data_IF_703260018236
#
_entry.id   IF_703260018236
#
_cell.length_a   1.000
_cell.length_b   1.000
_cell.length_c   1.000
_cell.angle_alpha   90.00
_cell.angle_beta   90.00
_cell.angle_gamma   90.00
#
_symmetry.space_group_name_H-M   'P 1'
#
loop_
_entity.id
_entity.type
_entity.pdbx_description
1 polymer ?
#
# COMPACT_ATOMS: atom_id res chain seq x y z
N UNK A 1 -7.53 29.38 -22.43
CA UNK A 1 -7.14 30.42 -23.97
C UNK A 1 -7.29 31.39 -23.07
N UNK A 2 -6.27 32.65 -22.76
CA UNK A 2 -5.90 33.75 -22.64
C UNK A 2 -6.98 34.99 -23.47
N UNK A 3 -7.13 35.53 -22.63
CA UNK A 3 -8.55 36.85 -23.41
C UNK A 3 -7.49 38.44 -23.32
N UNK A 4 -6.35 38.58 -22.99
CA UNK A 4 -5.20 39.56 -22.59
C UNK A 4 -4.20 38.87 -22.93
N UNK A 5 -3.35 39.31 -23.30
CA UNK A 5 -1.71 39.47 -22.59
C UNK A 5 -1.34 39.56 -21.72
N UNK A 6 -0.19 38.53 -21.36
CA UNK A 6 0.32 37.89 -20.29
C UNK A 6 1.15 39.55 -19.88
N UNK A 7 0.80 40.10 -18.53
CA UNK A 7 1.56 41.30 -17.68
C UNK A 7 2.83 40.83 -17.34
N UNK A 8 3.49 39.66 -17.77
CA UNK A 8 5.04 39.87 -17.41
C UNK A 8 5.74 39.27 -18.92
N UNK A 9 4.82 39.53 -19.81
CA UNK A 9 5.54 39.30 -21.38
C UNK A 9 6.80 39.37 -21.77
N UNK A 10 7.65 40.40 -21.19
CA UNK A 10 9.01 40.92 -21.08
C UNK A 10 9.63 40.20 -20.10
N UNK A 11 9.07 39.44 -18.95
CA UNK A 11 10.31 38.77 -18.34
C UNK A 11 10.55 37.54 -19.20
N UNK A 12 9.70 36.93 -20.71
CA UNK A 12 9.96 35.57 -21.24
C UNK A 12 10.35 35.90 -22.76
N UNK A 13 11.70 36.42 -22.87
CA UNK A 13 11.89 36.32 -24.24
C UNK A 13 11.97 35.36 -25.08
N UNK A 14 11.18 34.93 -26.23
CA UNK A 14 10.93 34.05 -27.01
C UNK A 14 9.97 33.15 -26.83
N UNK A 15 9.33 33.72 -25.87
CA UNK A 15 7.83 32.77 -25.28
C UNK A 15 6.31 33.75 -25.90
N UNK A 16 5.36 33.11 -26.29
CA UNK A 16 4.18 33.83 -26.75
C UNK A 16 3.75 34.65 -25.64
N UNK A 17 3.00 35.77 -25.09
CA UNK A 17 2.29 36.34 -24.16
C UNK A 17 0.64 35.79 -24.23
N UNK A 18 1.00 34.38 -24.72
CA UNK A 18 -0.77 33.29 -24.77
C UNK A 18 -0.33 32.23 -24.45
N UNK A 19 1.26 32.35 -23.94
CA UNK A 19 1.53 30.53 -24.01
C UNK A 19 0.94 30.53 -22.45
N UNK A 20 0.31 29.37 -22.25
CA UNK A 20 -0.41 28.47 -20.96
C UNK A 20 0.43 28.18 -20.24
N UNK A 21 1.23 28.06 -19.63
CA UNK A 21 2.26 26.97 -18.51
C UNK A 21 3.38 26.53 -19.41
N UNK A 22 3.87 27.51 -20.05
CA UNK A 22 5.20 27.31 -20.91
C UNK A 22 5.10 26.28 -21.76
N UNK A 23 3.28 25.79 -22.50
CA UNK A 23 3.27 24.93 -23.07
C UNK A 23 3.27 23.40 -22.33
N UNK A 24 3.45 23.18 -21.20
CA UNK A 24 3.28 22.51 -20.19
C UNK A 24 2.28 22.34 -19.12
N UNK A 25 1.02 22.31 -19.23
CA UNK A 25 0.25 22.05 -18.07
C UNK A 25 0.32 21.11 -17.26
N UNK A 26 1.21 20.06 -17.53
CA UNK A 26 1.29 18.78 -16.67
C UNK A 26 1.87 19.16 -15.59
N UNK A 27 3.21 19.80 -15.93
CA UNK A 27 4.56 20.69 -15.11
C UNK A 27 4.44 21.61 -14.53
N UNK A 28 3.33 22.37 -14.81
CA UNK A 28 3.04 23.87 -14.72
C UNK A 28 2.20 24.18 -14.16
N UNK A 29 1.87 25.38 -13.32
CA UNK A 29 0.49 25.55 -13.14
C UNK A 29 0.71 26.98 -13.25
N UNK A 30 -0.72 28.19 -13.53
CA UNK A 30 -0.04 29.84 -13.72
C UNK A 30 -1.61 29.87 -12.83
N UNK A 31 -1.50 30.13 -11.39
CA UNK A 31 -2.89 30.63 -10.67
C UNK A 31 -3.13 31.75 -10.88
N UNK A 32 -2.45 32.81 -10.99
CA UNK A 32 -2.33 33.95 -11.33
C UNK A 32 -2.57 34.58 -12.57
N UNK A 33 -2.17 33.92 -13.58
CA UNK A 33 -1.80 34.31 -14.90
C UNK A 33 -1.03 35.19 -15.11
N UNK A 34 0.42 35.15 -14.30
CA UNK A 34 1.87 35.64 -14.50
C UNK A 34 2.92 34.87 -14.88
N UNK A 35 3.14 33.76 -14.12
CA UNK A 35 4.59 33.20 -13.82
C UNK A 35 3.78 31.29 -13.63
N UNK A 36 4.09 30.51 -14.73
CA UNK A 36 4.11 29.43 -14.75
C UNK A 36 5.02 28.95 -13.22
N UNK A 37 4.68 28.57 -12.21
CA UNK A 37 4.84 27.99 -11.28
C UNK A 37 5.30 26.50 -11.06
N UNK A 38 6.41 25.87 -10.93
CA UNK A 38 6.28 24.51 -10.74
C UNK A 38 5.36 23.61 -10.21
N UNK A 39 3.91 23.01 -10.48
CA UNK A 39 3.06 23.00 -10.09
C UNK A 39 2.17 21.72 -10.80
N UNK A 40 3.31 20.64 -11.29
CA UNK A 40 2.86 19.79 -11.63
C UNK A 40 2.56 18.40 -10.38
N UNK A 41 1.63 17.51 -10.14
CA UNK A 41 1.02 16.93 -8.97
C UNK A 41 2.23 16.36 -8.31
N UNK A 42 2.53 17.09 -6.99
CA UNK A 42 3.59 15.54 -6.42
C UNK A 42 3.25 14.36 -6.27
N UNK A 43 4.37 13.70 -6.24
CA UNK A 43 4.47 12.26 -6.20
C UNK A 43 3.59 11.97 -5.33
N UNK A 44 2.82 10.69 -5.78
CA UNK A 44 2.28 9.67 -5.24
C UNK A 44 2.81 8.16 -4.94
N UNK A 45 2.35 8.06 -3.96
CA UNK A 45 2.88 7.00 -3.14
C UNK A 45 1.80 5.73 -2.66
N UNK A 46 1.69 4.39 -3.83
CA UNK A 46 0.38 3.91 -3.46
C UNK A 46 1.21 2.52 -2.38
N UNK A 47 0.10 2.13 -0.45
CA UNK A 47 0.25 1.46 0.05
C UNK A 47 -0.74 0.31 -0.45
N UNK A 48 0.14 -1.59 -0.05
CA UNK A 48 -0.24 -2.27 -0.36
C UNK A 48 0.23 -3.49 0.73
N UNK A 49 -1.65 -3.58 1.32
CA UNK A 49 -1.63 -4.67 2.62
C UNK A 49 -1.97 -6.04 2.37
N UNK A 50 -2.27 -7.08 2.42
CA UNK A 50 -3.06 -8.38 1.99
C UNK A 50 -2.31 -9.25 2.70
N UNK A 51 -3.48 -9.87 3.36
CA UNK A 51 -3.08 -11.48 3.81
C UNK A 51 -2.68 -12.51 2.87
N UNK A 52 -2.60 -13.70 2.94
CA UNK A 52 -2.37 -14.86 2.21
C UNK A 52 -1.93 -16.21 2.70
N UNK A 53 -1.61 -17.00 2.49
CA UNK A 53 -1.83 -18.31 2.67
C UNK A 53 -0.84 -18.65 2.35
N UNK A 54 0.65 -18.80 2.74
CA UNK A 54 2.08 -19.68 2.53
C UNK A 54 1.96 -21.38 1.51
N UNK A 55 0.93 -21.93 2.74
CA UNK A 55 0.79 -23.24 2.19
C UNK A 55 0.02 -23.70 0.63
N UNK A 56 -0.34 -24.43 0.00
CA UNK A 56 -1.01 -25.27 -0.93
C UNK A 56 -2.35 -25.19 -0.27
N UNK A 57 -2.44 -25.48 0.61
CA UNK A 57 -3.84 -26.02 1.46
C UNK A 57 -3.94 -25.63 2.69
N UNK A 58 -5.03 -25.05 3.22
CA UNK A 58 -5.34 -24.45 4.50
C UNK A 58 -6.80 -26.14 4.74
N UNK A 59 -6.63 -25.90 6.42
CA UNK A 59 -7.88 -26.31 6.76
C UNK A 59 -8.93 -25.64 7.97
N UNK A 60 -10.33 -25.45 7.60
CA UNK A 60 -11.22 -25.19 8.46
C UNK A 60 -11.47 -25.74 10.09
N UNK A 61 -11.71 -25.48 11.11
CA UNK A 61 -12.65 -25.88 12.15
C UNK A 61 -12.87 -27.32 11.76
N UNK A 62 -13.83 -27.99 10.79
CA UNK A 62 -14.33 -29.08 10.42
C UNK A 62 -13.09 -30.14 10.35
N UNK A 63 -12.35 -29.31 9.50
CA UNK A 63 -11.45 -30.54 9.05
C UNK A 63 -11.25 -30.46 7.24
N UNK A 64 -12.20 -29.36 6.66
CA UNK A 64 -12.40 -28.95 5.36
C UNK A 64 -11.23 -28.34 4.54
N UNK A 65 -10.58 -29.27 3.44
CA UNK A 65 -9.84 -28.43 2.85
C UNK A 65 -9.96 -27.36 1.97
N UNK A 66 -9.33 -26.18 2.01
CA UNK A 66 -9.38 -25.67 0.84
C UNK A 66 -7.98 -24.85 0.23
N UNK A 67 -8.28 -24.46 -0.94
CA UNK A 67 -6.38 -23.78 -1.37
C UNK A 67 -6.57 -22.49 -0.58
N UNK A 68 -4.87 -22.92 -0.17
CA UNK A 68 -4.35 -22.11 0.01
C UNK A 68 -3.19 -20.94 -1.00
N UNK A 69 -3.22 -19.86 -0.84
CA UNK A 69 -2.49 -19.12 -2.10
C UNK A 69 -0.85 -19.58 -2.46
N UNK A 70 -0.33 -20.88 -2.23
CA UNK A 70 1.30 -21.34 -2.42
C UNK A 70 2.24 -20.52 -2.44
N UNK A 71 2.18 -19.51 -1.96
CA UNK A 71 3.29 -18.55 -2.32
C UNK A 71 4.01 -17.73 -1.29
N UNK A 72 5.52 -17.21 -1.53
CA UNK A 72 6.47 -16.40 -0.20
C UNK A 72 5.49 -15.16 -0.03
N UNK A 73 6.04 -13.65 0.21
CA UNK A 73 6.02 -12.94 0.08
C UNK A 73 6.09 -12.38 -1.25
N UNK A 74 5.51 -10.84 -1.55
CA UNK A 74 5.47 -10.70 -3.07
C UNK A 74 5.27 -8.86 -2.97
N UNK A 75 5.76 -8.28 -4.05
CA UNK A 75 5.53 -6.94 -3.94
C UNK A 75 4.93 -6.76 -5.04
N UNK A 76 4.04 -7.72 -5.59
CA UNK A 76 3.05 -7.87 -6.81
C UNK A 76 1.70 -7.59 -6.09
N UNK A 77 0.70 -6.42 -6.72
CA UNK A 77 -0.60 -6.15 -6.51
C UNK A 77 -1.66 -7.28 -7.42
N UNK A 78 -1.35 -8.27 -7.90
CA UNK A 78 -1.77 -9.37 -8.54
C UNK A 78 -1.52 -10.75 -7.85
N UNK A 79 -0.70 -10.60 -7.10
CA UNK A 79 -0.67 -11.80 -6.52
C UNK A 79 -2.08 -12.07 -5.45
N UNK A 80 -1.66 -13.65 -5.08
CA UNK A 80 -3.27 -13.97 -4.36
C UNK A 80 -3.35 -13.77 -2.87
N UNK A 81 -4.30 -13.20 -2.52
CA UNK A 81 -4.66 -13.07 -1.51
C UNK A 81 -6.02 -13.32 -0.77
N UNK A 82 -6.18 -13.52 0.91
CA UNK A 82 -7.66 -14.02 0.91
C UNK A 82 -8.24 -12.64 1.83
N UNK A 83 -7.59 -11.41 2.29
CA UNK A 83 -8.38 -9.96 1.81
C UNK A 83 -6.84 -8.90 1.23
N UNK A 84 -7.06 -7.72 0.67
CA UNK A 84 -6.01 -6.81 0.82
C UNK A 84 -6.87 -5.93 0.81
N UNK A 85 -6.64 -4.79 0.85
CA UNK A 85 -6.53 -2.95 0.97
C UNK A 85 -5.71 -2.16 0.13
N UNK A 86 -5.48 -1.45 -0.04
CA UNK A 86 -4.67 -0.83 -1.19
C UNK A 86 -4.92 1.04 -1.23
N UNK A 87 -4.36 1.85 -0.96
CA UNK A 87 -4.39 3.26 -0.63
C UNK A 87 -3.29 3.94 -0.96
N UNK A 88 -3.66 5.01 -1.62
CA UNK A 88 -2.81 6.16 -1.90
C UNK A 88 -2.71 7.26 -0.94
N UNK A 89 -1.12 7.66 -1.06
CA UNK A 89 -0.91 9.62 -0.52
C UNK A 89 -0.11 9.68 -1.32
N UNK A 90 -1.26 11.09 -1.44
CA UNK A 90 -0.72 12.46 -2.16
C UNK A 90 0.09 13.20 -1.21
N UNK A 91 0.76 13.55 -2.27
CA UNK A 91 1.96 14.77 -1.56
C UNK A 91 1.80 16.00 -1.19
N UNK A 92 0.94 16.78 -1.77
CA UNK A 92 0.40 17.96 -2.30
C UNK A 92 -0.09 18.18 -1.29
N UNK A 93 -1.44 17.70 -0.68
CA UNK A 93 -2.54 18.12 0.16
C UNK A 93 -1.99 16.83 1.26
N UNK A 94 -1.03 15.94 1.60
CA UNK A 94 -1.15 14.76 2.63
C UNK A 94 -2.22 14.11 2.88
N UNK A 95 -3.16 13.90 1.77
CA UNK A 95 -4.73 13.30 2.30
C UNK A 95 -4.08 11.79 1.19
N UNK A 96 -4.93 11.01 2.20
CA UNK A 96 -5.07 9.22 1.94
C UNK A 96 -6.37 9.24 0.94
N UNK A 97 -6.58 8.17 0.06
CA UNK A 97 -7.35 7.92 -0.71
C UNK A 97 -7.38 6.18 -1.03
N UNK A 98 -8.60 5.52 -0.52
CA UNK A 98 -8.98 4.20 -1.02
C UNK A 98 -8.67 4.23 -2.09
N UNK A 99 -7.48 2.96 -2.52
CA UNK A 99 -7.58 2.83 -4.31
C UNK A 99 -8.57 1.44 -4.63
N UNK A 100 -8.50 0.60 -3.87
CA UNK A 100 -9.32 -0.90 -3.78
C UNK A 100 -9.32 -1.47 -2.77
N UNK A 101 -10.14 -2.04 -2.16
CA UNK A 101 -9.91 -3.71 -1.19
C UNK A 101 -10.31 -4.89 -2.16
N UNK A 102 -9.87 -6.32 -1.58
CA UNK A 102 -10.69 -7.44 -2.19
C UNK A 102 -9.60 -8.54 -2.41
N UNK A 103 -10.56 -9.56 -2.55
CA UNK A 103 -9.74 -10.86 -2.00
C UNK A 103 -10.25 -11.73 -3.76
N UNK A 104 -8.90 -12.39 -3.45
CA UNK A 104 -8.66 -13.66 -4.14
C UNK A 104 -9.71 -14.91 -4.36
N UNK A 105 -10.30 -15.71 -5.29
CA UNK A 105 -11.41 -16.74 -4.99
C UNK A 105 -10.91 -17.69 -3.59
N UNK A 106 -11.67 -18.05 -3.25
CA UNK A 106 -11.35 -19.00 -2.12
C UNK A 106 -12.54 -20.48 -3.02
N UNK A 107 -11.10 -21.38 -2.90
CA UNK A 107 -11.97 -22.61 -3.40
C UNK A 107 -11.45 -23.51 -2.23
N UNK A 108 -13.02 -25.01 -1.90
CA UNK A 108 -12.75 -25.87 -1.46
C UNK A 108 -13.08 -27.44 -2.23
N UNK A 109 -12.53 -27.94 -1.99
CA UNK A 109 -12.49 -29.51 -2.20
C UNK A 109 -12.91 -30.65 -1.34
N UNK A 110 -14.17 -31.05 -2.21
CA UNK A 110 -14.90 -31.93 -0.77
C UNK A 110 -14.41 -33.59 -1.93
N UNK A 111 -15.50 -34.25 -0.81
CA UNK A 111 -15.49 -35.68 -1.35
C UNK A 111 -16.17 -36.15 -2.73
N UNK A 112 -17.35 -35.14 -3.01
CA UNK A 112 -17.68 -35.30 -4.09
C UNK A 112 -17.47 -33.73 -4.48
N UNK A 113 -17.56 -32.83 -4.21
CA UNK A 113 -18.02 -31.04 -4.81
C UNK A 113 -16.58 -30.38 -4.39
N UNK A 114 -17.08 -29.28 -5.53
CA UNK A 114 -16.15 -28.21 -5.33
C UNK A 114 -16.52 -26.82 -5.37
N UNK A 115 -16.27 -26.00 -4.22
CA UNK A 115 -17.14 -25.05 -4.31
C UNK A 115 -15.94 -23.75 -4.44
N UNK A 116 -16.42 -22.49 -5.59
CA UNK A 116 -15.81 -21.52 -5.00
C UNK A 116 -17.04 -21.02 -4.88
N UNK A 117 -16.24 -19.29 -4.14
CA UNK A 117 -16.48 -17.98 -3.87
C UNK A 117 -15.56 -17.02 -3.43
N UNK A 118 -15.93 -15.81 -3.53
CA UNK A 118 -14.93 -14.57 -3.20
C UNK A 118 -15.27 -13.84 -1.93
N UNK A 119 -14.69 -13.60 -1.39
CA UNK A 119 -15.11 -12.88 0.09
C UNK A 119 -15.29 -11.43 -0.07
N UNK A 120 -16.31 -10.85 0.74
CA UNK A 120 -16.12 -9.43 0.42
C UNK A 120 -14.76 -9.01 1.61
N UNK A 121 -14.62 -7.79 1.30
CA UNK A 121 -13.33 -7.16 1.96
C UNK A 121 -14.07 -5.96 2.63
N UNK A 122 -14.49 -5.86 3.68
CA UNK A 122 -14.72 -4.36 4.45
C UNK A 122 -13.64 -3.90 4.89
N UNK A 123 -13.54 -2.67 4.33
CA UNK A 123 -12.32 -1.52 5.18
C UNK A 123 -12.74 0.02 5.92
N UNK A 124 -11.71 0.38 6.46
CA UNK A 124 -12.10 1.54 7.18
C UNK A 124 -10.71 2.39 7.19
N UNK A 125 -10.56 4.04 7.05
CA UNK A 125 -9.42 4.18 7.52
C UNK A 125 -9.97 6.03 7.51
N UNK A 126 -8.78 6.22 8.79
CA UNK A 126 -9.45 7.23 9.28
C UNK A 126 -7.80 8.00 9.73
N UNK A 127 -7.85 9.34 8.96
CA UNK A 127 -6.78 10.31 8.86
C UNK A 127 -6.97 11.05 9.95
N UNK A 128 -5.73 11.18 10.94
CA UNK A 128 -5.76 12.47 11.63
C UNK A 128 -4.15 13.55 11.66
N UNK A 129 -4.25 14.09 10.98
CA UNK A 129 -3.14 15.11 9.80
C UNK A 129 -2.24 13.97 8.97
N UNK A 130 -1.33 13.88 9.64
CA UNK A 130 -0.11 12.79 8.44
C UNK A 130 -0.31 11.25 9.42
N UNK A 131 -1.04 11.57 10.11
CA UNK A 131 -1.48 9.58 10.80
C UNK A 131 -2.67 9.35 9.83
N UNK A 132 -2.10 7.92 9.38
CA UNK A 132 -3.10 7.37 9.15
C UNK A 132 -3.75 5.86 10.00
N UNK A 133 -4.75 5.79 10.25
CA UNK A 133 -5.08 4.04 10.79
C UNK A 133 -6.13 3.31 9.58
N UNK A 134 -5.83 2.31 8.92
CA UNK A 134 -6.13 1.18 8.16
C UNK A 134 -6.89 0.21 8.96
N UNK A 135 -7.81 -0.25 8.65
CA UNK A 135 -8.34 -1.27 9.04
C UNK A 135 -8.87 -1.95 7.82
N UNK A 136 -8.80 -3.45 7.45
CA UNK A 136 -9.59 -4.25 6.57
C UNK A 136 -10.14 -5.37 7.61
N UNK A 137 -10.97 -5.90 6.84
CA UNK A 137 -11.85 -7.20 7.36
C UNK A 137 -12.18 -8.13 6.57
N UNK A 138 -12.22 -9.26 6.65
CA UNK A 138 -12.75 -10.14 5.28
C UNK A 138 -13.23 -12.03 5.99
N UNK A 139 -14.14 -12.55 5.72
CA UNK A 139 -14.31 -13.90 6.16
C UNK A 139 -14.10 -15.14 5.13
N UNK A 140 -14.03 -15.92 5.21
CA UNK A 140 -14.65 -17.06 4.50
C UNK A 140 -15.65 -16.71 3.40
N UNK A 141 -15.80 -17.01 2.46
CA UNK A 141 -17.08 -16.61 1.96
C UNK A 141 -18.07 -18.39 2.10
N UNK A 142 -17.17 -19.12 2.00
CA UNK A 142 -17.83 -20.89 1.75
C UNK A 142 -17.77 -21.43 3.12
N UNK A 143 -17.93 -20.50 4.04
CA UNK A 143 -18.75 -21.18 5.20
C UNK A 143 -19.59 -20.24 6.08
N UNK A 144 -20.72 -20.72 7.05
CA UNK A 144 -21.78 -20.13 7.58
C UNK A 144 -21.50 -18.46 8.36
N UNK A 145 -21.50 -17.20 7.46
CA UNK A 145 -21.25 -16.29 7.88
C UNK A 145 -21.75 -15.77 9.52
N UNK A 146 -22.14 -16.26 10.21
CA UNK A 146 -23.06 -15.99 11.48
C UNK A 146 -21.77 -16.37 12.48
N UNK A 147 -21.33 -17.40 11.90
CA UNK A 147 -19.98 -18.21 13.02
C UNK A 147 -18.91 -18.60 11.80
N UNK A 148 -18.52 -17.84 10.96
CA UNK A 148 -17.09 -17.67 10.57
C UNK A 148 -16.24 -16.37 11.18
N UNK A 149 -15.19 -16.54 11.45
CA UNK A 149 -14.14 -15.71 12.47
C UNK A 149 -13.62 -14.75 10.98
N UNK A 150 -13.21 -13.26 11.39
CA UNK A 150 -13.25 -12.40 10.40
C UNK A 150 -11.51 -12.53 10.43
N UNK A 151 -10.81 -12.77 9.69
CA UNK A 151 -9.55 -12.44 9.26
C UNK A 151 -9.53 -10.94 9.12
N UNK A 152 -9.04 -10.07 10.93
CA UNK A 152 -8.38 -8.57 10.60
C UNK A 152 -7.16 -8.36 10.54
N UNK A 153 -6.92 -7.01 10.21
CA UNK A 153 -5.55 -6.23 9.61
C UNK A 153 -5.61 -4.73 10.24
N UNK A 154 -4.68 -4.34 11.02
CA UNK A 154 -4.89 -2.82 11.11
C UNK A 154 -3.33 -2.28 11.14
N UNK A 155 -3.44 -1.34 10.69
CA UNK A 155 -1.65 -0.33 10.67
C UNK A 155 -2.04 0.80 10.69
N UNK A 156 -1.23 1.57 11.92
CA UNK A 156 -0.81 2.90 11.72
C UNK A 156 -0.03 3.73 10.85
N UNK A 157 -0.20 4.01 10.21
CA UNK A 157 0.94 4.91 9.24
C UNK A 157 1.16 6.31 9.40
N UNK A 158 2.07 6.86 9.65
CA UNK A 158 2.68 8.41 9.61
C UNK A 158 3.44 8.48 8.40
N UNK A 159 3.55 9.68 7.68
CA UNK A 159 4.09 9.75 6.49
C UNK A 159 4.64 11.45 6.79
N UNK A 160 5.50 11.60 6.33
CA UNK A 160 6.09 13.09 5.97
C UNK A 160 6.62 12.97 4.63
N UNK A 161 6.59 13.39 3.81
CA UNK A 161 6.97 14.01 2.60
C UNK A 161 8.22 15.76 3.23
N UNK A 162 9.43 15.05 2.62
CA UNK A 162 10.22 16.32 2.59
C UNK A 162 10.62 16.63 1.32
N UNK A 163 10.23 17.69 0.84
CA UNK A 163 10.56 18.65 -0.46
C UNK A 163 12.04 19.21 -0.80
N UNK A 164 12.71 19.22 0.79
CA UNK A 164 13.82 20.35 0.64
C UNK A 164 14.92 19.46 0.53
N UNK A 165 14.30 17.83 1.32
CA UNK A 165 15.78 17.14 1.69
C UNK A 165 15.65 15.95 0.79
N UNK A 166 14.24 16.11 -0.20
CA UNK A 166 14.07 14.71 -1.32
C UNK A 166 13.38 13.45 -0.43
N UNK A 167 13.36 13.72 0.85
CA UNK A 167 12.86 12.07 1.43
C UNK A 167 11.21 11.95 1.50
N UNK A 168 10.93 11.21 1.69
CA UNK A 168 9.60 10.17 2.44
C UNK A 168 10.13 9.73 3.72
N UNK A 169 9.76 9.66 5.06
CA UNK A 169 9.96 9.60 5.93
C UNK A 169 8.56 8.32 6.18
N UNK A 170 8.18 7.53 6.60
CA UNK A 170 7.68 6.56 7.24
C UNK A 170 7.82 5.79 8.24
N UNK A 171 6.88 5.82 9.22
CA UNK A 171 6.46 5.53 10.74
C UNK A 171 5.40 4.44 10.60
N UNK A 172 5.61 3.21 10.97
CA UNK A 172 4.48 2.25 10.44
C UNK A 172 4.45 1.01 11.58
N UNK A 173 3.28 0.72 12.23
CA UNK A 173 3.13 -0.45 13.04
C UNK A 173 1.91 -1.56 12.22
N UNK A 174 1.83 -2.04 12.02
CA UNK A 174 0.97 -3.61 11.52
C UNK A 174 0.35 -4.58 12.43
N UNK A 175 -0.76 -4.78 12.94
CA UNK A 175 -0.91 -5.35 13.79
C UNK A 175 -2.08 -6.39 13.13
N UNK A 176 -1.94 -7.76 12.98
CA UNK A 176 -3.03 -9.05 12.67
C UNK A 176 -3.43 -10.15 13.05
N UNK A 177 -4.23 -10.97 12.96
CA UNK A 177 -4.76 -12.08 13.85
C UNK A 177 -3.55 -12.85 13.88
N UNK A 178 -2.44 -12.98 13.29
CA UNK A 178 -1.83 -14.10 12.83
C UNK A 178 -1.74 -15.04 12.35
N UNK A 179 -3.22 -15.37 11.66
CA UNK A 179 -3.40 -15.91 10.52
C UNK A 179 -4.33 -15.64 9.68
N UNK A 180 -4.01 -15.38 8.61
CA UNK A 180 -2.94 -15.85 7.45
C UNK A 180 -1.96 -15.55 7.64
N UNK A 181 -0.61 -15.31 6.86
CA UNK A 181 0.43 -14.52 6.27
C UNK A 181 -0.25 -13.30 6.06
N UNK A 182 0.63 -11.92 6.90
CA UNK A 182 1.09 -10.48 6.42
C UNK A 182 1.86 -10.01 5.78
N UNK A 183 1.23 -9.40 4.64
CA UNK A 183 2.24 -8.37 4.31
C UNK A 183 1.93 -6.92 3.66
N UNK A 184 3.06 -6.15 3.98
CA UNK A 184 2.90 -4.58 3.53
C UNK A 184 3.83 -3.96 2.61
N UNK A 185 3.74 -3.30 1.67
CA UNK A 185 4.83 -2.46 0.76
C UNK A 185 4.34 -1.03 0.41
N UNK A 186 5.27 -0.64 -0.03
CA UNK A 186 5.17 0.57 -0.55
C UNK A 186 5.43 1.20 -2.14
N UNK A 187 4.79 1.50 -3.13
CA UNK A 187 5.16 1.65 -4.21
C UNK A 187 4.82 3.23 -4.92
N UNK A 188 5.98 3.74 -5.68
CA UNK A 188 5.97 4.83 -6.56
C UNK A 188 5.13 4.94 -7.49
N UNK A 189 4.97 5.92 -8.34
CA UNK A 189 4.66 6.07 -9.48
C UNK A 189 4.99 5.09 -10.60
N UNK A 190 6.42 4.93 -10.43
CA UNK A 190 7.50 4.25 -11.82
C UNK A 190 7.36 2.11 -11.19
N UNK A 191 6.11 2.08 -10.20
CA UNK A 191 6.32 0.49 -9.85
C UNK A 191 7.63 0.41 -9.09
N UNK A 192 8.07 1.49 -8.87
CA UNK A 192 9.10 0.80 -7.76
C UNK A 192 8.78 0.65 -6.51
N UNK A 193 9.09 -0.97 -5.58
CA UNK A 193 8.61 -1.11 -4.64
C UNK A 193 9.46 -1.95 -3.97
N UNK A 194 8.61 -1.11 -1.96
CA UNK A 194 9.45 -1.45 -1.34
C UNK A 194 8.57 -2.02 0.00
N UNK A 195 9.30 -3.25 0.03
CA UNK A 195 8.62 -4.01 1.51
C UNK A 195 8.56 -3.47 2.91
N UNK A 196 7.01 -2.89 3.49
CA UNK A 196 7.59 -2.71 4.77
C UNK A 196 7.94 -3.54 6.00
N UNK A 197 6.94 -4.53 5.58
CA UNK A 197 7.38 -5.53 6.60
C UNK A 197 6.31 -7.18 6.06
N UNK A 198 6.65 -8.34 6.82
CA UNK A 198 6.22 -9.31 5.94
C UNK A 198 6.12 -10.06 7.56
N UNK A 199 4.46 -11.10 7.87
CA UNK A 199 4.56 -12.06 8.70
C UNK A 199 4.36 -13.31 8.51
N UNK A 200 4.60 -14.56 8.70
CA UNK A 200 4.29 -15.61 8.15
C UNK A 200 3.47 -15.83 9.42
N UNK A 201 1.84 -16.63 8.88
CA UNK A 201 1.08 -17.23 9.23
C UNK A 201 1.34 -18.11 10.22
N UNK A 202 1.15 -18.09 11.94
CA UNK A 202 0.90 -19.10 12.69
C UNK A 202 0.46 -19.37 13.31
N UNK A 203 0.28 -20.98 13.68
CA UNK A 203 -1.18 -21.75 14.42
C UNK A 203 -2.25 -21.47 13.13
N UNK A 204 -3.32 -22.47 13.40
CA UNK A 204 -4.52 -22.47 12.46
C UNK A 204 -5.95 -21.08 12.78
N UNK A 205 -6.57 -21.48 11.76
CA UNK A 205 -7.90 -20.03 11.67
C UNK A 205 -8.38 -19.99 13.15
N UNK A 206 -8.50 -21.66 14.01
CA UNK A 206 -9.30 -21.69 14.89
C UNK A 206 -8.43 -21.41 16.03
N UNK A 207 -7.20 -20.93 16.37
CA UNK A 207 -6.46 -20.56 17.21
C UNK A 207 -5.91 -19.17 17.05
N UNK A 208 -6.53 -18.59 16.06
CA UNK A 208 -5.56 -17.32 15.86
C UNK A 208 -6.89 -16.11 14.98
N UNK A 209 -8.03 -16.42 14.56
CA UNK A 209 -8.96 -15.21 13.96
C UNK A 209 -9.86 -15.09 14.91
N UNK A 210 -10.44 -15.65 16.86
CA UNK A 210 -11.13 -15.46 17.12
C UNK A 210 -11.06 -13.76 17.74
N UNK A 211 -11.70 -12.60 17.75
CA UNK A 211 -11.26 -11.63 18.29
C UNK A 211 -10.96 -10.37 17.04
N UNK A 212 -10.12 -9.60 17.66
CA UNK A 212 -10.19 -8.28 16.87
C UNK A 212 -8.52 -8.67 16.48
N UNK A 213 -7.53 -7.70 15.26
CA UNK A 213 -6.24 -8.04 15.15
C UNK A 213 -5.55 -7.33 16.43
N UNK A 214 -4.76 -8.31 17.57
CA UNK A 214 -4.28 -7.99 18.28
C UNK A 214 -2.84 -8.95 18.63
N UNK A 215 -2.25 -9.33 17.42
CA UNK A 215 -0.70 -9.70 17.24
C UNK A 215 -0.33 -8.95 16.14
N UNK A 216 1.05 -8.23 17.00
CA UNK A 216 1.83 -7.39 16.22
C UNK A 216 2.30 -8.03 14.85
N UNK A 217 2.26 -7.82 13.77
CA UNK A 217 2.88 -8.50 12.65
C UNK A 217 4.05 -7.98 12.17
N UNK A 218 4.52 -6.45 12.01
CA UNK A 218 5.64 -5.84 12.06
C UNK A 218 5.67 -4.71 12.38
N UNK A 219 6.76 -3.43 12.69
CA UNK A 219 6.70 -2.19 12.95
C UNK A 219 8.19 -1.90 12.69
N UNK A 220 8.28 -0.44 12.32
CA UNK A 220 9.44 0.10 11.58
C UNK A 220 9.23 1.75 11.44
N UNK A 221 10.56 2.10 10.37
CA UNK A 221 10.72 3.61 10.41
C UNK A 221 11.47 3.13 8.90
N UNK A 222 11.04 3.55 7.92
CA UNK A 222 11.84 3.86 6.77
C UNK A 222 12.19 5.14 6.07
N UNK A 223 13.41 5.30 5.92
CA UNK A 223 13.23 6.94 5.41
C UNK A 223 13.80 6.61 3.81
N UNK A 224 13.04 6.97 2.64
CA UNK A 224 13.16 6.82 1.96
C UNK A 224 14.24 7.66 0.75
N UNK A 225 15.11 7.72 0.49
CA UNK A 225 15.50 9.03 -0.94
C UNK A 225 14.66 8.79 -1.76
N UNK A 226 14.81 10.03 -2.30
CA UNK A 226 13.87 10.17 -4.23
C UNK A 226 14.79 10.86 -4.93
N UNK A 227 14.35 10.52 -6.16
CA UNK A 227 14.83 11.31 -7.30
C UNK A 227 14.26 12.54 -7.56
N UNK A 228 14.75 13.79 -8.22
CA UNK A 228 14.24 15.10 -8.64
C UNK A 228 12.94 14.99 -9.33
N UNK A 229 11.92 14.13 -9.21
CA UNK A 229 10.84 13.61 -9.62
C UNK A 229 9.86 12.79 -8.87
N UNK A 230 10.32 12.88 -7.69
CA UNK A 230 9.93 12.05 -6.31
C UNK A 230 9.83 10.88 -6.04
N UNK A 231 10.27 9.96 -7.35
CA UNK A 231 10.56 7.56 -7.22
C UNK A 231 11.60 7.59 -6.76
N UNK A 232 11.14 6.44 -5.49
CA UNK A 232 11.92 5.82 -4.96
C UNK A 232 13.47 5.71 -5.78
N UNK A 233 14.66 6.01 -4.58
CA UNK A 233 16.38 6.00 -5.13
C UNK A 233 16.92 5.25 -4.46
N UNK A 234 16.49 5.22 -2.91
CA UNK A 234 17.19 4.38 -2.12
C UNK A 234 16.58 4.29 -0.89
N UNK A 235 17.45 3.52 0.17
CA UNK A 235 16.66 4.08 1.87
C UNK A 235 17.77 4.17 2.64
N UNK A 236 17.45 5.41 3.41
CA UNK A 236 18.19 5.99 4.48
C UNK A 236 18.68 4.98 5.55
N UNK A 237 19.39 4.39 5.90
CA UNK A 237 19.16 3.82 6.95
C UNK A 237 20.60 3.67 8.04
N UNK A 238 20.33 4.39 9.06
CA UNK A 238 21.36 4.88 10.19
C UNK A 238 22.34 5.68 9.85
N UNK A 239 22.47 6.58 8.58
CA UNK A 239 23.18 7.34 8.21
C UNK A 239 23.82 6.57 6.88
N UNK A 240 23.45 5.77 6.52
CA UNK A 240 23.96 4.61 5.76
C UNK A 240 23.29 4.74 4.17
N UNK A 241 23.74 4.67 2.98
CA UNK A 241 22.43 4.69 1.84
C UNK A 241 22.54 2.70 1.59
N UNK A 242 21.54 2.21 2.00
CA UNK A 242 21.07 0.89 1.85
C UNK A 242 20.21 0.90 -0.11
N UNK A 243 20.33 -0.09 -0.85
CA UNK A 243 19.90 -0.11 -2.08
C UNK A 243 18.70 -1.24 -1.68
N UNK A 244 17.39 -0.40 -2.52
CA UNK A 244 15.71 -1.01 -2.11
C UNK A 244 15.95 -2.59 -2.30
N UNK A 245 16.90 -3.23 -2.88
CA UNK A 245 16.75 -4.60 -3.49
C UNK A 245 17.36 -5.24 -2.19
N UNK A 246 18.34 -5.11 -2.12
CA UNK A 246 19.01 -5.73 -0.42
C UNK A 246 18.34 -5.51 0.58
N UNK A 247 17.30 -4.22 0.74
CA UNK A 247 16.21 -4.38 1.99
C UNK A 247 15.69 -5.17 1.62
N UNK A 248 14.29 -5.39 0.27
CA UNK A 248 14.04 -5.85 -0.07
C UNK A 248 13.81 -7.74 0.63
N UNK A 249 15.36 -8.17 -0.51
CA UNK A 249 15.65 -9.89 0.24
C UNK A 249 16.05 -9.91 1.57
N UNK A 250 16.54 -8.59 2.58
CA UNK A 250 16.60 -8.72 4.13
C UNK A 250 14.95 -9.13 4.33
N UNK A 251 14.24 -8.41 4.49
CA UNK A 251 12.83 -8.53 4.45
C UNK A 251 11.83 -9.99 4.44
N UNK A 252 12.41 -10.55 2.97
CA UNK A 252 11.79 -11.99 2.44
C UNK A 252 12.85 -13.02 3.31
N UNK A 253 13.75 -13.11 3.37
CA UNK A 253 14.74 -13.29 4.16
C UNK A 253 14.60 -13.74 6.01
N UNK A 254 13.36 -13.26 6.27
CA UNK A 254 12.95 -13.13 7.33
C UNK A 254 11.03 -13.49 7.50
N UNK A 255 11.14 -13.90 6.52
CA UNK A 255 9.80 -14.87 6.20
C UNK A 255 9.74 -16.50 6.68
N UNK A 256 9.20 -16.41 8.17
CA UNK A 256 9.38 -17.77 8.69
C UNK A 256 10.10 -18.05 9.45
N UNK A 257 10.70 -17.04 9.76
CA UNK A 257 11.93 -16.98 11.62
C UNK A 257 10.93 -16.19 11.93
#
# INVERSE_FOLDING_TARGET
>A
MWLSTDPLAEKFPGRSPYEYTFNNPTKYIDPDGREPIDGGPGPRYTFNMASFISSKTTKDPLGRVYAGDARGPSLSVNSTARGRAIFSYNTDNSKYSVVSAGASITEREGFFTYDKDRAAVNYNINQKGNNLSIEYSTKNPLTPQLLTPEVNVNANISTYYDKNNSTLSIVYTVMSDGYPSTESFISDSNNIRIFLGVKKEQGTPVSQLPGNADTKAFSGMLIIGLDDKGNFKNILNSGKIEQIKDHNESVIKNFGK
#
